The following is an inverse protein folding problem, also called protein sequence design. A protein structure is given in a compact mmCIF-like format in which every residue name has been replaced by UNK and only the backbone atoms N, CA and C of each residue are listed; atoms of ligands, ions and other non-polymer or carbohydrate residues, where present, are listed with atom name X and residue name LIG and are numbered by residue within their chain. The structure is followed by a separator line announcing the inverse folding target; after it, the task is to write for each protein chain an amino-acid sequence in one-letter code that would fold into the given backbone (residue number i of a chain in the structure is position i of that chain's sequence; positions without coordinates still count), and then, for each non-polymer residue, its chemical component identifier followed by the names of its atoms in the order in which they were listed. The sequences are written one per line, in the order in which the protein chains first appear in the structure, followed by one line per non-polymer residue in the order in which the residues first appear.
data_IF_453249730692
#
_entry.id   IF_453249730692
#
_cell.length_a   1.000
_cell.length_b   1.000
_cell.length_c   1.000
_cell.angle_alpha   90.00
_cell.angle_beta   90.00
_cell.angle_gamma   90.00
#
_symmetry.space_group_name_H-M   'P 1'
#
loop_
_entity.id
_entity.type
_entity.pdbx_description
1 polymer ?
#
# COMPACT_ATOMS: atom_id res chain seq x y z
N UNK A 1 2.41 -0.39 20.09
CA UNK A 1 1.61 0.13 18.87
C UNK A 1 1.05 -1.31 17.65
N UNK A 2 0.57 -1.46 17.70
CA UNK A 2 -0.89 -2.46 16.87
C UNK A 2 -0.11 -2.77 15.62
N UNK A 3 0.59 -3.97 15.06
CA UNK A 3 0.64 -3.77 13.56
C UNK A 3 -0.16 -3.45 12.10
N UNK A 4 -1.30 -3.72 12.47
CA UNK A 4 -2.38 -2.55 11.95
C UNK A 4 -2.13 -1.25 12.05
N UNK A 5 -2.01 -0.75 13.27
CA UNK A 5 -2.05 0.79 12.82
C UNK A 5 -0.43 0.95 12.28
N UNK A 6 0.82 0.62 12.51
CA UNK A 6 1.93 0.68 11.99
C UNK A 6 1.51 0.80 10.39
N UNK A 7 0.45 -0.54 9.63
CA UNK A 7 0.27 -0.77 7.85
C UNK A 7 -0.69 0.71 7.66
N UNK A 8 -1.54 0.81 8.53
CA UNK A 8 -2.45 2.09 8.14
C UNK A 8 -1.78 3.20 7.95
N UNK A 9 -0.71 3.40 8.72
CA UNK A 9 0.13 5.31 8.95
C UNK A 9 0.86 4.83 8.14
N UNK A 10 1.67 3.69 7.52
CA UNK A 10 2.40 3.71 6.19
C UNK A 10 1.65 4.01 5.19
N UNK A 11 0.47 3.56 4.63
CA UNK A 11 -0.29 3.39 3.98
C UNK A 11 -0.49 4.99 3.71
N UNK A 12 -1.08 5.73 4.95
CA UNK A 12 -1.72 7.32 4.89
C UNK A 12 -0.68 8.11 3.69
N UNK A 13 0.31 8.00 4.71
CA UNK A 13 1.72 8.86 4.55
C UNK A 13 2.49 8.31 3.28
N UNK A 14 2.52 7.25 2.52
CA UNK A 14 2.65 6.96 1.09
C UNK A 14 1.76 7.82 0.24
N UNK A 15 0.25 7.85 0.69
CA UNK A 15 -0.69 8.72 -0.09
C UNK A 15 -0.46 10.12 0.19
N UNK A 16 -0.53 10.60 1.10
CA UNK A 16 0.15 12.42 0.74
C UNK A 16 1.37 12.23 0.69
N UNK A 17 2.08 12.03 -0.12
CA UNK A 17 3.52 11.64 -0.52
C UNK A 17 3.30 11.73 -2.29
N UNK A 18 1.84 11.03 -2.31
CA UNK A 18 1.79 10.89 -3.30
C UNK A 18 1.16 11.41 -3.82
N UNK A 19 0.28 12.44 -3.50
CA UNK A 19 -0.88 13.76 -3.29
C UNK A 19 0.18 15.17 -3.62
N UNK A 20 1.43 14.73 -2.74
CA UNK A 20 2.14 16.35 -3.04
C UNK A 20 3.45 15.83 -4.18
N UNK A 21 3.53 14.60 -4.34
CA UNK A 21 4.37 14.60 -5.97
C UNK A 21 3.16 14.50 -7.16
N UNK A 22 1.88 14.65 -6.97
CA UNK A 22 1.21 14.82 -8.44
C UNK A 22 1.04 16.50 -8.42
N UNK A 23 0.93 17.13 -7.02
CA UNK A 23 0.92 18.65 -6.94
C UNK A 23 1.85 19.21 -7.07
N UNK A 24 3.52 18.95 -6.91
CA UNK A 24 4.83 19.19 -7.37
C UNK A 24 4.60 19.16 -9.03
N UNK A 25 4.51 17.98 -9.51
CA UNK A 25 4.46 17.79 -10.98
C UNK A 25 4.07 18.61 -12.23
N UNK A 26 2.28 18.80 -11.94
CA UNK A 26 2.03 18.80 -12.61
C UNK A 26 0.63 20.08 -12.12
N UNK A 27 1.11 20.83 -11.04
CA UNK A 27 0.36 21.72 -10.07
C UNK A 27 -0.95 21.34 -9.52
N UNK A 28 -1.97 22.59 -9.77
CA UNK A 28 -3.51 22.17 -9.16
C UNK A 28 -4.19 21.79 -10.52
N UNK A 29 -3.59 21.48 -11.93
CA UNK A 29 -4.37 20.80 -13.02
C UNK A 29 -4.36 19.39 -12.38
N UNK A 30 -3.59 18.67 -11.80
CA UNK A 30 -3.11 17.39 -11.46
C UNK A 30 -4.30 16.97 -9.88
N UNK A 31 -4.50 18.10 -9.34
CA UNK A 31 -5.42 17.98 -8.40
C UNK A 31 -7.01 17.99 -9.16
N UNK A 32 -7.50 18.18 -10.41
CA UNK A 32 -8.70 18.61 -10.82
C UNK A 32 -8.92 16.89 -11.72
N UNK A 33 -7.56 16.86 -12.41
CA UNK A 33 -7.42 15.08 -12.66
C UNK A 33 -8.16 14.19 -11.76
N UNK A 34 -7.81 14.35 -10.55
CA UNK A 34 -7.82 13.68 -9.30
C UNK A 34 -9.24 13.53 -8.73
N UNK A 35 -10.00 14.99 -8.94
CA UNK A 35 -11.56 15.04 -8.76
C UNK A 35 -12.91 14.84 -9.53
N UNK A 36 -11.96 14.78 -10.88
CA UNK A 36 -12.47 13.78 -12.60
C UNK A 36 -12.99 12.57 -12.15
N UNK A 37 -12.23 11.78 -11.53
CA UNK A 37 -12.03 10.14 -11.30
C UNK A 37 -12.55 10.17 -10.01
N UNK A 38 -13.52 10.16 -9.35
CA UNK A 38 -13.77 10.03 -7.71
C UNK A 38 -14.17 8.60 -7.69
N UNK A 39 -14.62 8.01 -8.71
CA UNK A 39 -14.83 6.60 -8.25
C UNK A 39 -13.79 5.87 -8.33
N UNK A 40 -12.83 6.16 -8.92
CA UNK A 40 -11.74 5.31 -9.36
C UNK A 40 -10.78 5.24 -8.46
N UNK A 41 -10.65 6.65 -7.89
CA UNK A 41 -10.01 6.77 -6.05
C UNK A 41 -10.45 6.39 -5.07
N UNK A 42 -11.68 6.09 -5.32
CA UNK A 42 -12.50 5.47 -3.73
C UNK A 42 -12.25 3.94 -3.75
N UNK A 43 -12.56 3.25 -4.68
CA UNK A 43 -11.95 2.32 -5.23
C UNK A 43 -10.74 1.45 -4.77
N UNK A 44 -9.79 2.36 -5.53
CA UNK A 44 -8.33 2.24 -5.36
C UNK A 44 -7.72 2.10 -3.41
N UNK A 45 -8.80 3.05 -2.67
CA UNK A 45 -8.33 3.89 -1.70
C UNK A 45 -9.23 2.36 -1.00
N UNK A 46 -10.36 2.18 -0.80
CA UNK A 46 -10.88 0.89 -0.41
C UNK A 46 -10.35 -0.26 -0.83
N UNK A 47 -9.94 -0.35 -2.01
CA UNK A 47 -8.50 -1.17 -2.15
C UNK A 47 -7.40 -1.59 -1.40
N UNK A 48 -6.92 -0.08 -1.30
CA UNK A 48 -5.54 -0.07 -0.45
C UNK A 48 -5.49 -0.54 1.17
N UNK A 49 -6.66 0.13 2.03
CA UNK A 49 -6.84 -0.41 3.23
C UNK A 49 -7.46 -1.85 3.28
N UNK A 50 -8.25 -2.14 2.87
CA UNK A 50 -8.44 -3.45 2.58
C UNK A 50 -7.05 -4.70 2.40
N UNK A 51 -6.42 -4.43 1.61
CA UNK A 51 -5.43 -5.18 1.54
C UNK A 51 -4.23 -5.32 2.28
N UNK A 52 -4.29 -3.87 3.10
CA UNK A 52 -3.77 -3.94 4.27
C UNK A 52 -3.92 -4.51 5.28
N UNK A 53 -5.27 -4.18 5.68
CA UNK A 53 -5.96 -5.33 6.71
C UNK A 53 -5.80 -6.72 6.21
N UNK A 54 -5.96 -7.46 5.31
CA UNK A 54 -5.54 -8.91 4.80
C UNK A 54 -3.81 -9.28 5.00
N UNK A 55 -3.27 -8.18 4.49
CA UNK A 55 -1.12 -8.67 4.90
C UNK A 55 -1.23 -8.45 6.26
N UNK A 56 -1.66 -7.77 6.79
CA UNK A 56 -1.03 -7.85 8.75
C UNK A 56 -0.56 -8.95 9.45
N UNK A 57 -1.50 -10.02 9.08
CA UNK A 57 -1.49 -11.15 10.13
C UNK A 57 -0.20 -11.76 9.08
N UNK A 58 0.31 -11.74 7.76
CA UNK A 58 0.79 -12.82 6.94
C UNK A 58 2.13 -12.13 7.14
N UNK A 59 2.27 -10.58 7.02
CA UNK A 59 3.83 -9.93 7.48
C UNK A 59 4.28 -9.65 8.97
N UNK A 60 3.24 -10.34 10.01
CA UNK A 60 3.84 -10.21 11.77
C UNK A 60 4.17 -11.76 11.42
N UNK A 61 3.81 -12.88 11.28
CA UNK A 61 4.00 -14.07 10.90
C UNK A 61 5.35 -14.25 10.14
N UNK A 62 5.24 -13.53 9.23
CA UNK A 62 6.52 -13.79 8.09
C UNK A 62 7.81 -13.02 9.07
N UNK A 63 8.22 -12.05 9.71
CA UNK A 63 9.21 -11.06 10.10
C UNK A 63 8.79 -12.16 11.65
N UNK A 64 8.54 -12.33 12.52
CA UNK A 64 8.50 -13.92 13.94
C UNK A 64 9.38 -14.92 13.02
N UNK A 65 8.68 -15.64 11.95
CA UNK A 65 10.01 -16.71 11.33
C UNK A 65 11.37 -16.27 10.96
N UNK A 66 11.47 -14.89 10.33
CA UNK A 66 12.38 -14.57 9.64
C UNK A 66 12.79 -12.87 10.16
N UNK A 67 13.51 -12.93 11.09
CA UNK A 67 13.71 -11.08 11.42
C UNK A 67 14.74 -10.70 10.53
N UNK A 68 15.35 -11.81 9.95
CA UNK A 68 16.56 -11.08 9.12
C UNK A 68 15.92 -10.71 7.66
N UNK A 69 14.55 -11.21 7.65
CA UNK A 69 14.08 -10.36 6.08
C UNK A 69 12.99 -9.38 6.33
N UNK A 70 13.53 -8.75 7.85
CA UNK A 70 12.23 -7.73 8.27
C UNK A 70 11.61 -6.94 7.27
N UNK A 71 13.51 -6.00 6.68
CA UNK A 71 13.17 -4.88 5.46
C UNK A 71 12.30 -5.16 4.24
N UNK A 72 12.69 -6.29 3.69
CA UNK A 72 12.36 -6.40 2.38
C UNK A 72 10.90 -7.35 2.66
N UNK A 73 10.44 -7.78 3.66
CA UNK A 73 8.82 -8.61 3.83
C UNK A 73 8.14 -7.32 3.79
N UNK A 74 8.76 -6.12 4.05
CA UNK A 74 8.19 -4.55 5.00
C UNK A 74 8.02 -4.13 3.27
N UNK A 75 8.57 -3.86 2.41
CA UNK A 75 8.75 -3.18 1.66
C UNK A 75 7.87 -4.02 -0.03
N UNK A 76 8.02 -5.70 0.31
CA UNK A 76 7.04 -6.24 -0.52
C UNK A 76 5.91 -5.99 -0.27
N UNK A 77 5.25 -6.06 0.85
CA UNK A 77 4.02 -6.13 1.37
C UNK A 77 3.65 -4.21 1.12
N UNK A 78 4.04 -3.36 1.35
CA UNK A 78 3.81 -2.25 1.02
C UNK A 78 3.47 -1.95 -1.20
N UNK A 79 4.46 -2.84 -1.62
CA UNK A 79 4.31 -2.75 -2.99
C UNK A 79 3.40 -3.74 -3.44
N UNK A 80 2.79 -4.57 -2.43
CA UNK A 80 1.59 -5.30 -3.40
C UNK A 80 0.61 -4.87 -2.85
N UNK A 81 0.64 -4.08 -1.63
CA UNK A 81 -0.69 -3.28 -1.27
C UNK A 81 -0.71 -2.11 -2.44
N UNK A 82 -0.02 -1.55 -2.82
CA UNK A 82 0.14 -1.02 -3.82
C UNK A 82 -0.28 -0.58 -5.24
N UNK A 83 -0.47 -2.23 -5.49
CA UNK A 83 0.01 -2.46 -7.05
C UNK A 83 -1.46 -3.15 -6.79
N UNK A 84 -2.08 -3.57 -5.77
CA UNK A 84 -3.51 -3.84 -6.08
C UNK A 84 -4.04 -2.95 -5.79
N UNK A 85 -4.21 -1.73 -5.04
CA UNK A 85 -4.99 -0.76 -5.04
C UNK A 85 -5.05 -0.05 -6.57
N UNK A 86 -3.89 -0.33 -7.27
CA UNK A 86 -3.62 0.47 -8.73
C UNK A 86 -4.37 -0.41 -9.40
N UNK A 87 -4.08 -1.98 -10.03
CA UNK A 87 -4.90 -2.68 -9.85
C UNK A 87 -6.61 -2.46 -10.30
N UNK A 88 -7.00 -2.30 -8.70
CA UNK A 88 -8.44 -2.12 -8.38
C UNK A 88 -9.05 -0.60 -9.30
N UNK A 89 -8.52 0.73 -8.81
CA UNK A 89 -8.69 2.07 -9.66
C UNK A 89 -8.90 1.77 -11.03
N UNK A 90 -7.91 1.42 -11.57
CA UNK A 90 -7.52 0.70 -13.34
C UNK A 90 -9.00 0.33 -13.57
N UNK A 91 -8.70 -0.75 -12.89
CA UNK A 91 -10.07 -1.49 -13.58
C UNK A 91 -11.64 -1.03 -13.52
N UNK A 92 -12.04 -0.06 -12.21
CA UNK A 92 -12.99 0.58 -12.56
C UNK A 92 -12.82 1.93 -13.58
N UNK A 93 -11.58 3.03 -14.03
CA UNK A 93 -11.71 3.64 -15.29
C UNK A 93 -12.10 2.85 -16.64
N UNK A 94 -11.27 1.42 -16.74
CA UNK A 94 -11.63 0.79 -17.72
C UNK A 94 -13.05 0.22 -18.28
N UNK A 95 -13.52 -0.25 -17.49
CA UNK A 95 -14.80 -0.40 -17.19
C UNK A 95 -15.82 1.35 -17.67
N UNK A 96 -15.70 1.75 -17.20
CA UNK A 96 -16.65 3.52 -17.17
C UNK A 96 -16.17 3.59 -18.07
N UNK A 97 -15.13 4.08 -18.64
CA UNK A 97 -14.40 4.99 -20.36
C UNK A 97 -14.10 3.41 -21.16
N UNK A 98 -13.48 2.26 -20.81
CA UNK A 98 -12.53 1.93 -21.87
C UNK A 98 -13.67 0.58 -22.47
N UNK A 99 -14.53 0.44 -21.24
CA UNK A 99 -16.12 -0.87 -21.91
C UNK A 99 -17.44 0.15 -21.91
N UNK A 100 -17.84 1.06 -20.97
CA UNK A 100 -19.26 1.21 -21.30
C UNK A 100 -19.46 2.66 -22.14
N UNK A 101 -18.17 3.66 -22.71
CA UNK A 101 -17.92 4.81 -23.40
C UNK A 101 -17.68 4.71 -24.74
N UNK A 102 -17.10 3.39 -24.81
CA UNK A 102 -16.16 3.36 -26.42
C UNK A 102 -17.06 3.24 -27.22
N UNK A 103 -17.28 4.57 -28.03
CA UNK A 103 -17.58 5.30 -29.26
C UNK A 103 -16.60 4.65 -30.04
N UNK A 104 -16.88 4.11 -31.12
CA UNK A 104 -16.71 3.29 -32.11
C UNK A 104 -15.44 3.52 -32.49
N UNK A 105 -14.57 4.01 -32.06
CA UNK A 105 -12.58 4.66 -32.38
C UNK A 105 -11.96 3.90 -31.23
N UNK A 106 -12.77 3.60 -30.31
CA UNK A 106 -11.39 3.30 -29.17
C UNK A 106 -11.51 1.47 -28.58
N UNK A 107 -10.19 0.93 -29.24
CA UNK A 107 -9.96 -0.64 -29.17
C UNK A 107 -9.45 -0.62 -27.79
N UNK A 108 -9.79 -2.25 -27.60
CA UNK A 108 -9.93 -2.92 -26.34
C UNK A 108 -8.22 -2.69 -26.00
N UNK A 109 -7.31 -2.76 -26.99
CA UNK A 109 -5.94 -2.49 -26.71
C UNK A 109 -5.80 -0.99 -26.29
N UNK A 110 -6.02 -0.20 -26.63
CA UNK A 110 -5.65 1.41 -26.60
C UNK A 110 -6.35 1.66 -24.80
N UNK A 111 -7.66 0.65 -24.67
CA UNK A 111 -7.93 0.50 -23.23
C UNK A 111 -6.79 0.13 -22.16
N UNK A 112 -6.73 -0.69 -22.36
CA UNK A 112 -5.71 -1.92 -21.21
C UNK A 112 -4.67 -0.81 -21.38
N UNK A 113 -4.08 0.06 -22.15
CA UNK A 113 -2.85 0.69 -22.28
C UNK A 113 -3.11 1.71 -21.37
N UNK A 114 -4.51 2.39 -21.40
CA UNK A 114 -4.68 3.94 -20.69
C UNK A 114 -4.79 3.93 -19.37
N UNK A 115 -5.67 2.10 -19.35
CA UNK A 115 -6.15 2.51 -17.87
C UNK A 115 -5.15 1.28 -17.32
N UNK A 116 -4.51 0.84 -17.46
CA UNK A 116 -3.74 -0.44 -17.24
C UNK A 116 -2.00 -0.10 -16.91
N UNK A 117 -1.63 -0.17 -17.86
CA UNK A 117 -0.08 -0.16 -18.52
C UNK A 117 0.66 1.51 -17.94
N UNK A 118 -0.17 2.71 -18.46
CA UNK A 118 0.09 4.18 -18.36
C UNK A 118 0.05 4.18 -16.31
N UNK A 119 -0.98 4.12 -16.11
CA UNK A 119 -1.23 3.74 -14.53
C UNK A 119 -0.31 2.86 -13.72
N UNK A 120 -0.01 2.01 -13.96
CA UNK A 120 1.22 0.92 -13.62
C UNK A 120 2.36 1.69 -13.56
N UNK A 121 2.88 2.65 -14.94
CA UNK A 121 4.10 2.68 -15.44
C UNK A 121 4.20 4.05 -14.44
N UNK A 122 3.47 5.18 -14.09
CA UNK A 122 3.51 6.13 -13.51
C UNK A 122 3.74 5.94 -12.37
N UNK A 123 2.99 5.04 -11.78
CA UNK A 123 2.74 4.79 -10.08
C UNK A 123 4.03 3.96 -9.67
N UNK A 124 4.12 2.91 -10.43
CA UNK A 124 5.44 2.09 -9.94
C UNK A 124 6.58 3.06 -10.15
N UNK A 125 7.15 4.25 -11.32
CA UNK A 125 8.07 4.79 -11.68
C UNK A 125 8.51 6.16 -10.68
N UNK A 126 7.27 6.52 -9.79
CA UNK A 126 7.25 7.86 -9.11
C UNK A 126 7.05 7.31 -7.52
N UNK A 127 5.97 6.41 -7.87
CA UNK A 127 5.67 5.99 -6.20
C UNK A 127 6.75 4.63 -5.88
N UNK A 128 7.75 4.09 -6.17
CA UNK A 128 8.61 2.98 -6.13
C UNK A 128 9.36 3.58 -5.25
N UNK A 129 10.23 4.54 -5.27
CA UNK A 129 11.29 5.25 -4.11
C UNK A 129 10.69 5.55 -2.98
N UNK A 130 9.53 5.86 -2.38
CA UNK A 130 8.84 6.47 -1.20
C UNK A 130 8.28 5.43 -0.69
N UNK A 131 7.23 4.24 -1.60
CA UNK A 131 7.32 3.07 -0.93
C UNK A 131 8.06 2.15 -0.80
N UNK A 132 9.27 2.27 -1.17
CA UNK A 132 10.07 1.46 -0.97
C UNK A 132 11.23 1.93 0.71
N UNK A 133 11.31 2.83 1.13
CA UNK A 133 11.70 3.65 1.85
C UNK A 133 10.81 3.42 3.29
N UNK A 134 9.56 3.76 2.79
CA UNK A 134 8.67 3.42 3.40
C UNK A 134 8.30 1.79 4.63
N UNK A 135 8.18 0.78 3.24
CA UNK A 135 8.90 -0.33 3.60
C UNK A 135 9.42 -1.10 4.32
N UNK A 136 10.48 -0.34 3.96
CA UNK A 136 11.66 -0.84 4.69
C UNK A 136 11.59 -0.75 6.50
N UNK A 137 11.50 0.88 6.39
CA UNK A 137 10.76 1.69 7.99
C UNK A 137 10.02 0.45 8.51
N UNK A 138 8.63 0.34 7.82
CA UNK A 138 7.63 -0.39 8.43
C UNK A 138 8.01 -1.77 9.01
N UNK A 139 8.86 -2.76 8.05
CA UNK A 139 9.55 -3.72 8.68
C UNK A 139 10.44 -3.81 9.52
N UNK A 140 11.50 -2.70 9.79
CA UNK A 140 12.06 -3.08 10.60
C UNK A 140 11.27 -2.20 12.18
N UNK A 141 10.45 -1.53 12.00
CA UNK A 141 9.23 -1.39 13.31
C UNK A 141 8.81 -2.23 13.48
N UNK A 142 8.18 -3.61 12.50
CA UNK A 142 7.19 -4.24 13.16
C UNK A 142 8.16 -5.02 13.66
N UNK A 143 9.55 -5.55 13.15
CA UNK A 143 10.55 -6.50 13.94
C UNK A 143 10.68 -5.65 15.11
N UNK A 144 10.64 -4.80 15.64
CA UNK A 144 11.31 -4.17 16.99
C UNK A 144 10.38 -4.54 18.08
N UNK A 145 9.01 -4.01 17.38
CA UNK A 145 7.72 -4.74 18.35
C UNK A 145 7.64 -6.20 18.78
N UNK A 146 7.56 -6.56 17.72
CA UNK A 146 7.45 -8.13 18.29
C UNK A 146 8.89 -8.77 19.25
N UNK A 147 9.98 -8.11 19.26
CA UNK A 147 11.18 -8.28 19.69
C UNK A 147 10.97 -7.93 21.20
N UNK A 148 10.60 -6.82 21.83
CA UNK A 148 10.18 -6.08 22.90
C UNK A 148 8.69 -7.45 23.40
N UNK A 149 7.82 -7.12 22.73
CA UNK A 149 6.61 -8.22 23.33
C UNK A 149 7.54 -10.28 23.74
N UNK A 150 8.27 -9.97 23.12
CA UNK A 150 8.62 -11.54 23.49
C UNK A 150 9.06 -11.18 24.88
N UNK A 151 9.91 -10.33 24.81
CA UNK A 151 10.92 -10.00 25.67
C UNK A 151 10.30 -9.57 27.39
N UNK A 152 9.24 -8.87 27.08
CA UNK A 152 7.81 -8.55 28.52
C UNK A 152 7.25 -9.41 28.81
N UNK A 153 7.08 -10.66 27.42
CA UNK A 153 6.19 -12.11 28.25
C UNK A 153 7.12 -12.98 28.82
N UNK A 154 8.61 -12.83 28.72
CA UNK A 154 9.15 -13.62 29.40
C UNK A 154 9.43 -12.96 30.97
N UNK A 155 9.60 -12.02 30.63
CA UNK A 155 9.76 -11.14 31.81
C UNK A 155 8.48 -11.25 33.09
N UNK A 156 7.38 -11.15 32.35
CA UNK A 156 6.26 -11.70 33.45
C UNK A 156 5.96 -12.96 33.77
N UNK A 157 6.72 -14.30 32.58
CA UNK A 157 5.98 -15.82 33.28
C UNK A 157 7.17 -15.41 34.38
N UNK A 158 8.40 -15.24 34.21
CA UNK A 158 9.93 -15.39 35.18
C UNK A 158 9.07 -14.68 36.60
N UNK A 159 8.67 -14.19 36.64
CA UNK A 159 8.02 -13.35 37.85
C UNK A 159 7.00 -13.88 38.47
N UNK A 160 5.97 -14.87 37.40
CA UNK A 160 4.63 -15.31 38.02
C UNK A 160 5.42 -16.84 38.27
N UNK A 161 6.54 -17.27 37.98
CA UNK A 161 7.19 -18.94 38.48
C UNK A 161 7.84 -18.39 39.77
N UNK A 162 8.18 -17.22 40.25
CA UNK A 162 8.66 -16.35 41.36
C UNK A 162 7.96 -16.42 42.59
N UNK A 163 6.79 -16.29 42.27
CA UNK A 163 5.65 -15.90 43.27
C UNK A 163 4.51 -16.78 43.66
N UNK A 164 4.24 -18.38 43.05
CA UNK A 164 3.84 -19.32 43.42
C UNK A 164 4.52 -20.21 44.27
#
# INVERSE_FOLDING_TARGET
MKTRQLIFTAISFNLIVAVIMIVSMFGLDGLEFLVELPLNILVALIGLYSCGFYIEKNIENTIQRSPKYAAITGASALFLILATATFLGSSVGFIQEGILQSHQEYTIQNAIFDYYFKPFFWIFLMGFMPTLIVGIILGLFIKTNLKNKTATNSAVKQALDFSG
#
